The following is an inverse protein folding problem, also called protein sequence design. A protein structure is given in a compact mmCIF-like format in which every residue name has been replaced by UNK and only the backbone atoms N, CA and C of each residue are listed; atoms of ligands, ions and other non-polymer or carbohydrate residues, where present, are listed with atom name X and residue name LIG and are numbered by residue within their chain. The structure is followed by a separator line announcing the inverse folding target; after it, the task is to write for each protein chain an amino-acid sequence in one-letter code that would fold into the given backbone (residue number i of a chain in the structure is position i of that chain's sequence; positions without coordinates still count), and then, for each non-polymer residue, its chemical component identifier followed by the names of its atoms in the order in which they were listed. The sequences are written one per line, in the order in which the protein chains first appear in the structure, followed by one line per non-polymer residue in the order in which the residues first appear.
data_IF_401092055113
#
_entry.id   IF_401092055113
#
_cell.length_a   1.000
_cell.length_b   1.000
_cell.length_c   1.000
_cell.angle_alpha   90.00
_cell.angle_beta   90.00
_cell.angle_gamma   90.00
#
_symmetry.space_group_name_H-M   'P 1'
#
loop_
_entity.id
_entity.type
_entity.pdbx_description
1 polymer ?
#
# COMPACT_ATOMS: atom_id res chain seq x y z
N UNK A 1 -13.58 6.66 -1.27
CA UNK A 1 -12.33 7.25 -1.73
C UNK A 1 -12.74 8.68 -1.68
N UNK A 2 -11.86 9.60 -2.13
CA UNK A 2 -11.98 10.96 -2.34
C UNK A 2 -12.80 11.35 -3.41
N UNK A 3 -13.82 12.62 -2.91
CA UNK A 3 -14.42 13.14 -4.35
C UNK A 3 -14.20 14.22 -4.59
N UNK A 4 -13.20 15.33 -4.25
CA UNK A 4 -12.43 16.26 -4.45
C UNK A 4 -11.21 16.18 -4.50
N UNK A 5 -10.66 16.85 -5.27
CA UNK A 5 -8.94 16.90 -5.77
C UNK A 5 -8.25 17.52 -4.23
N UNK A 6 -8.35 18.05 -3.57
CA UNK A 6 -7.64 18.69 -2.42
C UNK A 6 -7.78 17.65 -1.23
N UNK A 7 -8.82 16.29 -1.14
CA UNK A 7 -8.98 15.94 -0.29
C UNK A 7 -8.12 14.39 -0.97
N UNK A 8 -7.51 14.09 -1.84
CA UNK A 8 -6.46 13.13 -1.99
C UNK A 8 -5.20 13.53 -1.27
N UNK A 9 -4.84 15.00 -1.15
CA UNK A 9 -3.61 15.30 0.37
C UNK A 9 -2.32 15.20 -0.56
N UNK A 10 -2.25 15.25 -2.19
CA UNK A 10 -1.27 15.26 -2.83
C UNK A 10 -1.43 16.26 -4.20
N UNK A 11 0.00 16.81 -4.13
CA UNK A 11 -0.05 17.70 -5.47
C UNK A 11 -0.86 18.13 -6.55
N UNK A 12 -1.46 18.94 -7.35
CA UNK A 12 -2.69 18.77 -7.91
C UNK A 12 -1.60 18.32 -9.89
N UNK A 13 -0.52 18.63 -9.59
CA UNK A 13 0.44 18.94 -10.81
C UNK A 13 1.12 16.81 -10.50
N UNK A 14 1.23 16.57 -9.59
CA UNK A 14 1.39 14.58 -9.58
C UNK A 14 -0.11 14.47 -10.25
N UNK A 15 -0.81 14.58 -9.62
CA UNK A 15 -2.50 13.92 -10.29
C UNK A 15 -2.71 14.23 -11.59
N UNK A 16 -2.16 15.69 -12.28
CA UNK A 16 -2.74 15.56 -13.48
C UNK A 16 -1.41 15.02 -14.86
N UNK A 17 0.13 14.95 -13.92
CA UNK A 17 1.39 14.51 -14.12
C UNK A 17 0.64 12.82 -14.67
N UNK A 18 0.12 11.76 -13.65
CA UNK A 18 -0.01 10.29 -13.82
C UNK A 18 -1.34 10.25 -14.61
N UNK A 19 -1.72 11.74 -14.48
CA UNK A 19 -3.25 11.17 -15.70
C UNK A 19 -2.81 11.28 -16.78
N UNK A 20 -1.69 11.80 -17.05
CA UNK A 20 -1.70 12.02 -18.45
C UNK A 20 -0.81 10.61 -18.91
N UNK A 21 0.30 10.30 -17.83
CA UNK A 21 1.28 8.97 -18.20
C UNK A 21 0.11 7.92 -18.53
N UNK A 22 -1.09 7.68 -17.96
CA UNK A 22 -1.86 6.93 -18.18
C UNK A 22 -2.42 6.72 -19.37
N UNK A 23 -3.17 7.97 -19.78
CA UNK A 23 -3.57 8.34 -21.01
C UNK A 23 -2.46 7.80 -22.52
N UNK A 24 -1.27 8.20 -22.33
CA UNK A 24 -0.09 8.23 -22.75
C UNK A 24 0.11 6.05 -23.70
N UNK A 25 -0.15 5.51 -21.72
CA UNK A 25 0.13 4.43 -22.22
C UNK A 25 -1.18 3.44 -22.51
N UNK A 26 -1.87 3.78 -22.76
CA UNK A 26 -3.47 3.51 -22.67
C UNK A 26 -3.73 3.43 -24.51
N UNK A 27 -2.78 4.49 -24.83
CA UNK A 27 -3.22 4.60 -26.39
C UNK A 27 -4.61 5.48 -26.58
N UNK A 28 -5.81 4.45 -26.35
CA UNK A 28 -7.14 5.03 -26.40
C UNK A 28 -7.58 5.22 -24.94
N UNK A 29 -8.00 5.74 -24.74
CA UNK A 29 -8.85 5.62 -23.05
C UNK A 29 -10.21 6.42 -23.08
N UNK A 30 -10.89 6.37 -21.89
CA UNK A 30 -11.74 6.89 -21.56
C UNK A 30 -11.27 7.59 -20.25
N UNK A 31 -12.42 8.75 -20.21
CA UNK A 31 -11.66 9.19 -18.61
C UNK A 31 -12.32 8.53 -17.39
N UNK A 32 -13.49 7.24 -17.43
CA UNK A 32 -13.55 6.67 -16.69
C UNK A 32 -12.67 5.38 -16.58
N UNK A 33 -11.90 4.92 -17.58
CA UNK A 33 -11.07 3.86 -17.55
C UNK A 33 -10.08 4.69 -17.00
N UNK A 34 -9.17 5.32 -17.50
CA UNK A 34 -7.96 5.95 -16.79
C UNK A 34 -8.20 6.33 -15.14
N UNK A 35 -9.29 7.01 -14.96
CA UNK A 35 -9.83 6.82 -13.20
C UNK A 35 -10.01 5.69 -12.51
N UNK A 36 -10.39 5.02 -13.01
CA UNK A 36 -10.63 3.37 -12.64
C UNK A 36 -8.99 3.11 -12.50
N UNK A 37 -8.10 3.15 -13.22
CA UNK A 37 -6.85 2.39 -13.06
C UNK A 37 -5.92 3.35 -12.53
N UNK A 38 -5.61 4.37 -12.64
CA UNK A 38 -5.33 5.19 -11.13
C UNK A 38 -5.66 5.28 -9.94
N UNK A 39 -6.80 4.72 -9.79
CA UNK A 39 -7.19 5.09 -8.23
C UNK A 39 -8.16 6.40 -8.39
N UNK A 40 -8.53 7.00 -8.63
CA UNK A 40 -9.42 8.55 -8.89
C UNK A 40 -10.85 8.22 -9.23
N UNK A 41 -11.82 9.04 -8.02
CA UNK A 41 -12.64 9.18 -8.70
C UNK A 41 -13.31 9.59 -10.36
N UNK A 42 -14.49 9.39 -10.86
CA UNK A 42 -14.66 9.88 -11.86
C UNK A 42 -15.20 11.36 -11.87
N UNK A 43 -15.35 11.84 -10.56
CA UNK A 43 -15.60 13.46 -10.54
C UNK A 43 -14.13 14.28 -10.18
N UNK A 44 -13.26 13.61 -9.72
CA UNK A 44 -11.37 14.44 -10.15
C UNK A 44 -11.22 14.21 -11.59
N UNK A 45 -11.06 12.95 -11.85
CA UNK A 45 -10.29 12.85 -13.25
C UNK A 45 -11.08 13.25 -14.58
N UNK A 46 -12.86 13.56 -14.22
CA UNK A 46 -13.10 15.01 -15.12
C UNK A 46 -12.89 15.93 -14.69
N UNK A 47 -12.47 16.56 -13.66
CA UNK A 47 -12.29 18.03 -13.63
C UNK A 47 -10.48 18.14 -14.04
N UNK A 48 -9.92 17.44 -13.45
CA UNK A 48 -8.31 17.20 -14.32
C UNK A 48 -8.34 17.38 -15.79
N UNK A 49 -9.32 16.18 -16.60
CA UNK A 49 -8.99 16.44 -17.99
C UNK A 49 -9.73 17.84 -18.71
N UNK A 50 -10.73 18.46 -17.76
CA UNK A 50 -11.14 19.39 -18.45
C UNK A 50 -9.85 20.56 -17.95
N UNK A 51 -9.22 21.26 -17.42
CA UNK A 51 -8.20 21.74 -16.79
C UNK A 51 -7.05 21.51 -17.84
N UNK A 52 -6.59 20.27 -17.76
CA UNK A 52 -5.39 19.66 -18.97
C UNK A 52 -6.16 19.92 -20.67
N UNK A 53 -7.30 19.94 -20.88
CA UNK A 53 -7.70 20.76 -22.00
C UNK A 53 -7.94 21.89 -22.31
N UNK A 54 -7.97 22.86 -21.23
CA UNK A 54 -7.73 24.12 -21.02
C UNK A 54 -6.49 25.12 -21.38
N UNK A 55 -5.74 23.57 -20.93
CA UNK A 55 -4.02 24.15 -21.71
C UNK A 55 -3.56 23.67 -22.44
N UNK A 56 -4.15 22.91 -23.42
CA UNK A 56 -4.44 22.34 -24.63
C UNK A 56 -3.43 20.83 -24.48
N UNK A 57 -3.31 20.13 -23.20
CA UNK A 57 -2.25 19.14 -23.32
C UNK A 57 -3.33 17.68 -23.36
N UNK A 58 -4.38 18.04 -23.43
CA UNK A 58 -5.74 17.07 -23.87
C UNK A 58 -6.52 17.41 -24.90
N UNK A 59 -7.09 16.87 -25.43
CA UNK A 59 -7.94 16.32 -26.39
C UNK A 59 -9.11 15.97 -26.23
N UNK A 60 -10.63 15.58 -27.40
CA UNK A 60 -11.40 14.75 -27.03
C UNK A 60 -11.75 14.11 -28.55
N UNK A 61 -11.54 13.00 -28.43
CA UNK A 61 -12.09 12.15 -29.87
C UNK A 61 -13.28 11.52 -29.98
N UNK A 62 -14.18 11.81 -28.96
CA UNK A 62 -15.56 11.62 -29.39
C UNK A 62 -16.29 10.75 -27.96
N UNK A 63 -17.38 10.34 -28.83
CA UNK A 63 -17.99 9.43 -27.11
C UNK A 63 -17.51 7.78 -27.58
N UNK A 64 -17.53 6.66 -26.57
CA UNK A 64 -17.55 5.46 -26.30
C UNK A 64 -18.77 5.40 -25.25
N UNK A 65 -19.82 4.90 -25.95
CA UNK A 65 -20.96 4.87 -25.21
C UNK A 65 -21.52 6.36 -25.16
N UNK A 66 -20.82 6.66 -23.08
CA UNK A 66 -21.73 7.65 -22.70
C UNK A 66 -20.02 8.26 -22.02
N UNK A 67 -18.94 7.67 -21.95
CA UNK A 67 -18.07 8.50 -21.69
C UNK A 67 -16.82 8.88 -22.62
N UNK A 68 -16.10 9.77 -22.04
CA UNK A 68 -15.48 10.76 -23.29
C UNK A 68 -14.20 9.97 -23.63
N UNK A 69 -13.81 9.83 -24.83
CA UNK A 69 -12.73 9.46 -25.09
C UNK A 69 -11.90 9.96 -25.35
N UNK A 70 -10.50 10.01 -24.31
CA UNK A 70 -9.53 11.37 -24.36
C UNK A 70 -8.37 10.90 -25.11
N UNK A 71 -7.09 11.95 -25.49
CA UNK A 71 -6.00 11.74 -26.23
C UNK A 71 -5.17 13.07 -25.70
N UNK A 72 -3.79 12.32 -25.68
CA UNK A 72 -3.10 13.70 -25.38
C UNK A 72 -2.68 14.53 -26.94
N UNK A 73 -2.59 15.62 -26.89
CA UNK A 73 -2.18 16.90 -27.83
C UNK A 73 -0.60 16.19 -28.12
N UNK A 74 0.03 16.64 -29.68
CA UNK A 74 1.87 16.80 -29.51
C UNK A 74 2.59 17.05 -28.17
N UNK A 75 1.83 18.07 -27.85
CA UNK A 75 2.56 19.26 -26.47
C UNK A 75 1.87 18.74 -25.23
N UNK A 76 0.97 17.75 -25.21
CA UNK A 76 0.65 17.03 -23.67
C UNK A 76 1.66 15.84 -23.90
N UNK A 77 1.98 15.01 -25.09
CA UNK A 77 2.53 14.09 -25.14
C UNK A 77 3.99 14.00 -25.11
N UNK A 78 4.78 15.34 -25.45
CA UNK A 78 6.07 15.88 -24.92
C UNK A 78 5.83 16.07 -23.42
N UNK A 79 5.18 16.98 -23.31
CA UNK A 79 5.31 17.44 -21.75
C UNK A 79 5.43 16.01 -20.76
N UNK A 80 4.63 14.94 -20.92
CA UNK A 80 4.37 13.91 -20.47
C UNK A 80 5.59 12.93 -20.53
N UNK A 81 6.35 13.15 -21.68
CA UNK A 81 7.74 12.09 -21.90
C UNK A 81 8.52 12.50 -21.35
N UNK A 82 8.66 13.89 -21.18
CA UNK A 82 9.47 14.57 -20.24
C UNK A 82 9.81 14.70 -18.80
N UNK A 83 8.41 14.58 -18.56
CA UNK A 83 8.17 14.21 -17.10
C UNK A 83 8.75 12.41 -16.57
N UNK A 84 8.25 11.71 -17.34
CA UNK A 84 8.26 10.40 -17.48
C UNK A 84 10.07 10.39 -17.07
N UNK A 85 10.71 11.21 -17.55
CA UNK A 85 12.34 10.82 -17.13
C UNK A 85 12.74 11.25 -16.05
N UNK A 86 12.19 12.12 -15.14
CA UNK A 86 12.35 12.03 -13.90
C UNK A 86 11.88 10.99 -12.59
N UNK A 87 11.00 10.60 -13.08
CA UNK A 87 10.18 9.45 -12.33
C UNK A 87 9.48 8.23 -13.38
N UNK A 88 9.61 7.29 -12.84
CA UNK A 88 9.15 6.16 -13.93
C UNK A 88 7.48 5.69 -12.88
N UNK A 89 7.69 6.30 -12.54
CA UNK A 89 6.02 5.63 -11.22
C UNK A 89 4.72 5.94 -12.59
N UNK A 90 3.84 5.15 -12.69
CA UNK A 90 2.90 4.73 -13.63
C UNK A 90 1.66 4.55 -12.80
N UNK A 91 1.48 4.19 -11.88
CA UNK A 91 0.31 3.21 -11.01
C UNK A 91 -0.74 4.45 -10.64
N UNK A 92 -1.41 3.97 -9.46
CA UNK A 92 -2.30 4.51 -8.51
C UNK A 92 -1.56 5.73 -7.79
N UNK A 93 -2.63 6.87 -8.02
CA UNK A 93 -2.57 7.60 -7.20
C UNK A 93 -2.03 7.52 -5.83
N UNK A 94 -0.54 8.26 -5.44
CA UNK A 94 -0.18 7.89 -4.10
C UNK A 94 -1.31 8.73 -3.20
N UNK A 95 -0.87 8.06 -1.75
CA UNK A 95 -1.25 8.44 -0.59
C UNK A 95 -0.14 9.48 0.25
N UNK A 96 -0.78 10.78 0.76
CA UNK A 96 0.50 11.68 1.92
C UNK A 96 0.78 10.24 3.00
N UNK A 97 2.26 10.76 3.05
CA UNK A 97 2.95 10.39 4.32
C UNK A 97 1.91 10.57 5.37
N UNK A 98 1.81 11.63 5.57
CA UNK A 98 1.00 11.94 6.64
C UNK A 98 -0.39 10.90 6.64
N UNK A 99 -1.07 10.66 5.91
CA UNK A 99 -2.61 9.98 5.87
C UNK A 99 -1.26 8.16 5.91
N UNK A 100 -0.49 8.11 5.59
CA UNK A 100 0.14 6.62 5.87
C UNK A 100 0.31 6.52 7.46
N UNK A 101 0.80 7.15 7.65
CA UNK A 101 1.46 7.38 9.14
C UNK A 101 0.06 7.24 10.34
N UNK A 102 -0.86 7.95 10.15
CA UNK A 102 -2.16 8.52 10.31
C UNK A 102 -2.74 7.00 10.74
N UNK A 103 -2.61 6.16 9.40
CA UNK A 103 -3.81 5.01 9.23
C UNK A 103 -2.35 3.71 9.59
N UNK A 104 -1.39 3.64 10.10
CA UNK A 104 -0.33 2.78 10.55
C UNK A 104 -1.01 2.98 11.80
N UNK A 105 -0.98 3.94 12.58
CA UNK A 105 -0.97 3.92 14.11
C UNK A 105 -2.61 3.59 14.22
N UNK A 106 -3.42 3.93 13.23
CA UNK A 106 -4.54 3.63 14.10
C UNK A 106 -5.16 1.99 13.76
N UNK A 107 -4.52 0.90 13.20
CA UNK A 107 -4.44 -0.36 12.88
C UNK A 107 -3.04 -0.99 13.85
N UNK A 108 -2.62 -0.45 14.75
CA UNK A 108 -2.40 -1.21 15.78
C UNK A 108 -3.10 -2.44 16.30
N UNK A 109 -2.44 -3.62 16.65
CA UNK A 109 -3.13 -5.03 16.56
C UNK A 109 -3.09 -4.93 18.05
N UNK A 110 -4.82 -5.01 18.69
CA UNK A 110 -5.30 -5.48 19.83
C UNK A 110 -5.55 -6.80 20.28
N UNK A 111 -4.61 -7.46 20.27
CA UNK A 111 -4.06 -8.92 20.69
C UNK A 111 -5.25 -9.37 21.45
N UNK A 112 -5.98 -10.10 21.11
CA UNK A 112 -6.83 -11.33 22.68
C UNK A 112 -6.55 -12.65 22.28
N UNK A 113 -5.15 -12.63 23.40
CA UNK A 113 -4.69 -14.01 23.85
C UNK A 113 -5.09 -14.88 24.51
N UNK A 114 -5.71 -16.03 23.92
CA UNK A 114 -5.93 -16.97 25.47
C UNK A 114 -5.26 -18.03 25.06
N UNK A 115 -4.96 -19.15 26.43
CA UNK A 115 -3.91 -19.92 26.37
C UNK A 115 -4.59 -21.05 25.08
N UNK A 116 -5.72 -20.94 24.25
CA UNK A 116 -6.19 -22.29 23.16
C UNK A 116 -5.77 -21.29 21.83
N UNK A 117 -5.73 -20.11 22.07
CA UNK A 117 -5.24 -19.20 20.62
C UNK A 117 -3.51 -19.70 20.62
N UNK A 118 -2.80 -19.89 21.60
CA UNK A 118 -1.60 -20.13 21.80
C UNK A 118 -1.22 -21.85 21.19
N UNK A 119 -1.92 -22.46 21.81
CA UNK A 119 -2.31 -24.34 21.61
C UNK A 119 -2.18 -24.04 19.92
N UNK A 120 -3.44 -23.66 19.84
CA UNK A 120 -3.08 -23.46 18.24
C UNK A 120 -2.27 -23.26 17.09
N UNK A 121 -1.56 -22.15 17.49
CA UNK A 121 -0.73 -21.41 16.85
C UNK A 121 0.60 -22.48 16.93
N UNK A 122 0.77 -22.85 17.64
CA UNK A 122 1.94 -24.14 18.28
C UNK A 122 1.33 -25.59 17.58
N UNK A 123 0.13 -25.59 17.53
CA UNK A 123 0.05 -27.01 16.84
C UNK A 123 0.90 -27.92 16.44
N UNK A 124 1.56 -27.52 15.15
CA UNK A 124 2.72 -28.59 14.81
C UNK A 124 3.78 -28.40 15.28
N UNK A 125 3.82 -28.01 16.47
CA UNK A 125 5.40 -27.83 17.26
C UNK A 125 5.41 -28.88 18.74
N UNK A 126 5.99 -29.80 18.67
CA UNK A 126 6.20 -30.72 20.03
C UNK A 126 6.86 -29.47 20.92
N UNK A 127 6.12 -28.28 21.75
CA UNK A 127 6.85 -27.81 22.87
C UNK A 127 5.68 -27.92 24.45
N UNK A 128 6.54 -27.41 25.21
CA UNK A 128 6.02 -27.68 27.18
C UNK A 128 5.20 -26.92 27.02
N UNK A 129 3.85 -26.93 28.04
CA UNK A 129 3.19 -26.22 28.16
C UNK A 129 3.47 -25.07 29.01
N UNK A 130 4.58 -25.19 30.03
CA UNK A 130 5.47 -24.13 30.53
C UNK A 130 5.95 -23.19 29.78
N UNK A 131 6.51 -23.85 28.34
CA UNK A 131 7.29 -22.48 27.41
C UNK A 131 6.20 -21.71 27.45
N UNK A 132 4.93 -22.59 26.29
CA UNK A 132 3.52 -21.54 25.95
C UNK A 132 2.82 -20.66 26.92
N UNK A 133 3.15 -20.90 28.50
CA UNK A 133 2.83 -19.67 29.71
C UNK A 133 3.64 -19.11 29.59
N UNK A 134 5.24 -19.06 29.23
CA UNK A 134 6.08 -18.14 29.02
C UNK A 134 5.90 -17.07 27.96
N UNK A 135 5.08 -17.62 26.75
CA UNK A 135 5.31 -16.83 25.77
C UNK A 135 3.98 -16.09 25.73
N UNK A 136 2.67 -16.63 26.69
CA UNK A 136 1.39 -15.52 26.48
C UNK A 136 1.55 -14.46 26.99
N UNK A 137 2.82 -14.08 28.47
CA UNK A 137 3.00 -12.52 28.17
C UNK A 137 3.69 -11.79 27.40
N UNK A 138 4.51 -12.75 27.11
CA UNK A 138 5.32 -11.83 25.94
C UNK A 138 4.70 -11.62 24.65
N UNK A 139 3.39 -11.69 24.25
CA UNK A 139 3.00 -11.44 22.98
C UNK A 139 1.91 -10.17 23.73
N UNK A 140 1.96 -9.76 24.62
CA UNK A 140 0.83 -8.76 25.60
C UNK A 140 1.90 -7.48 25.74
N UNK A 141 3.29 -7.74 25.70
CA UNK A 141 4.51 -6.40 25.93
C UNK A 141 4.60 -6.41 24.21
N UNK A 142 4.54 -4.98 24.35
CA UNK A 142 4.66 -4.31 22.72
C UNK A 142 6.31 -4.57 22.38
N UNK A 143 6.65 -5.15 23.38
CA UNK A 143 8.58 -5.06 23.44
C UNK A 143 9.34 -6.21 22.38
N UNK A 144 10.62 -6.55 22.33
CA UNK A 144 11.37 -7.16 21.85
C UNK A 144 11.45 -8.85 22.53
N UNK A 145 10.82 -9.86 22.04
CA UNK A 145 11.39 -10.64 22.79
C UNK A 145 12.53 -11.81 22.31
N UNK A 146 13.24 -11.89 22.94
CA UNK A 146 14.79 -12.51 23.04
C UNK A 146 14.78 -13.38 23.28
N UNK A 147 14.98 -15.28 21.72
CA UNK A 147 14.84 -16.26 21.83
C UNK A 147 16.63 -17.07 21.98
N UNK A 148 16.93 -17.31 23.01
CA UNK A 148 18.33 -18.04 23.13
C UNK A 148 18.34 -19.65 23.49
N UNK A 149 19.26 -19.90 22.90
CA UNK A 149 20.24 -21.86 23.48
C UNK A 149 21.00 -22.16 22.54
N UNK A 150 21.35 -23.39 22.40
CA UNK A 150 21.94 -24.19 21.19
C UNK A 150 21.52 -24.34 19.90
N UNK A 151 22.48 -24.09 18.98
CA UNK A 151 21.27 -24.59 17.71
C UNK A 151 20.93 -25.26 17.26
N UNK A 152 19.61 -25.91 16.58
CA UNK A 152 18.66 -26.46 16.16
C UNK A 152 17.78 -26.68 17.25
N UNK A 153 17.66 -25.97 18.26
CA UNK A 153 16.68 -26.49 18.97
C UNK A 153 15.36 -25.40 18.87
N UNK A 154 15.26 -25.53 17.54
CA UNK A 154 13.60 -24.98 16.77
C UNK A 154 13.40 -23.18 17.11
N UNK A 155 14.45 -22.37 17.16
CA UNK A 155 13.98 -20.75 16.94
C UNK A 155 13.63 -20.11 16.25
N UNK A 156 14.11 -20.65 15.39
CA UNK A 156 13.31 -19.83 13.82
C UNK A 156 12.13 -20.13 13.91
N UNK A 157 12.06 -21.63 13.68
CA UNK A 157 10.68 -22.72 14.01
C UNK A 157 9.60 -21.93 14.84
N UNK A 158 10.16 -21.75 16.07
CA UNK A 158 9.14 -21.27 17.47
C UNK A 158 8.64 -19.34 16.79
N UNK A 159 9.79 -19.00 16.28
CA UNK A 159 9.49 -17.60 15.72
C UNK A 159 8.54 -17.59 14.78
N UNK A 160 8.19 -18.30 13.82
CA UNK A 160 7.58 -18.25 12.42
C UNK A 160 5.99 -18.68 12.92
N UNK A 161 5.43 -19.43 14.32
CA UNK A 161 4.62 -20.22 15.01
C UNK A 161 4.09 -18.58 15.60
N UNK A 162 4.74 -17.68 15.83
CA UNK A 162 4.42 -16.49 16.77
C UNK A 162 3.73 -16.00 16.21
N UNK A 163 4.25 -15.58 14.78
CA UNK A 163 3.56 -14.84 13.85
C UNK A 163 1.95 -14.93 13.46
N UNK A 164 1.95 -16.84 13.90
CA UNK A 164 -0.02 -17.02 13.14
C UNK A 164 -0.66 -16.50 14.33
N UNK A 165 -0.20 -15.94 15.70
CA UNK A 165 -1.50 -15.33 16.57
C UNK A 165 -2.00 -13.93 16.27
N UNK A 166 -1.36 -13.64 15.22
CA UNK A 166 -1.94 -12.30 14.06
C UNK A 166 -3.16 -12.94 13.13
N UNK A 167 -4.36 -12.96 13.23
CA UNK A 167 -4.80 -13.30 12.32
C UNK A 167 -5.74 -11.93 11.86
N UNK A 168 -5.42 -11.00 12.08
CA UNK A 168 -5.82 -9.72 11.66
C UNK A 168 -5.31 -9.36 10.39
N UNK A 169 -6.52 -8.19 9.79
CA UNK A 169 -5.74 -7.51 8.16
C UNK A 169 -5.74 -6.22 8.73
N UNK A 170 -4.72 -5.84 7.49
CA UNK A 170 -4.82 -4.10 7.56
C UNK A 170 -4.47 -3.68 5.99
N UNK A 171 -4.68 -2.35 6.30
CA UNK A 171 -4.69 -1.32 5.03
C UNK A 171 -3.24 -1.26 4.36
N UNK A 172 -3.13 -1.12 3.46
CA UNK A 172 -1.27 -0.84 2.58
C UNK A 172 -2.34 -0.03 1.75
N UNK A 173 -0.97 1.12 1.80
CA UNK A 173 -1.30 1.55 0.47
C UNK A 173 -0.11 1.24 -0.53
N UNK A 174 -1.08 1.36 -1.96
CA UNK A 174 0.18 1.04 -2.65
C UNK A 174 1.24 1.49 -3.02
N UNK A 175 1.09 3.13 -3.53
CA UNK A 175 2.41 4.13 -3.13
C UNK A 175 1.85 4.98 -2.01
N UNK A 176 3.53 5.74 -1.41
CA UNK A 176 2.85 7.12 -0.91
C UNK A 176 4.06 8.16 -1.44
N UNK A 177 3.27 9.38 -1.25
CA UNK A 177 4.25 10.90 -1.61
C UNK A 177 4.70 11.26 -0.46
N UNK A 178 6.03 11.43 -1.36
CA UNK A 178 6.50 11.95 0.11
C UNK A 178 7.87 13.15 -0.21
N UNK A 179 7.71 14.58 0.01
CA UNK A 179 8.72 15.82 -0.79
C UNK A 179 8.37 15.95 -2.60
N UNK A 180 7.68 15.21 -2.89
CA UNK A 180 7.24 15.31 -4.44
C UNK A 180 7.48 14.13 -5.17
N UNK A 181 8.46 13.04 -4.24
CA UNK A 181 8.86 11.65 -4.79
C UNK A 181 7.40 10.28 -4.36
N UNK A 182 7.28 9.62 -5.34
CA UNK A 182 6.37 8.55 -4.62
C UNK A 182 7.58 7.35 -4.30
N UNK A 183 7.37 6.67 -3.43
CA UNK A 183 7.94 5.62 -2.92
C UNK A 183 6.26 4.20 -2.78
N UNK A 184 6.79 3.33 -3.78
CA UNK A 184 5.94 2.51 -3.89
C UNK A 184 6.10 1.29 -2.24
N UNK A 185 4.88 0.98 -1.80
CA UNK A 185 5.06 0.43 -0.48
C UNK A 185 4.59 -0.90 -0.18
N UNK A 186 3.49 -1.21 -1.40
CA UNK A 186 2.47 -2.44 -1.67
C UNK A 186 3.49 -3.05 -2.32
N UNK A 187 4.35 -4.06 -1.36
CA UNK A 187 5.24 -5.31 -2.37
C UNK A 187 4.56 -6.34 -1.96
N UNK A 188 4.28 -7.56 -3.15
CA UNK A 188 3.44 -8.65 -3.38
C UNK A 188 3.88 -9.65 -2.56
N UNK A 189 5.87 -10.05 -2.48
CA UNK A 189 6.32 -10.43 -1.98
C UNK A 189 6.28 -10.59 -0.38
N UNK A 190 5.69 -9.41 0.23
CA UNK A 190 5.52 -9.41 1.87
C UNK A 190 4.15 -9.00 2.17
N UNK A 191 3.17 -8.54 0.90
CA UNK A 191 1.72 -8.00 1.60
C UNK A 191 0.87 -9.09 0.44
N UNK A 192 0.44 -9.78 0.76
CA UNK A 192 -0.43 -10.85 0.90
C UNK A 192 -2.04 -10.15 0.87
N UNK A 193 -2.73 -9.73 -0.27
CA UNK A 193 -4.20 -9.45 -0.24
C UNK A 193 -5.40 -10.20 0.10
N UNK A 194 -5.90 -9.36 0.75
CA UNK A 194 -7.28 -10.51 0.87
C UNK A 194 -7.91 -11.18 0.03
N UNK A 195 -8.83 -12.14 -0.45
CA UNK A 195 -9.80 -12.76 -1.27
C UNK A 195 -10.36 -11.50 -1.88
N UNK A 196 -11.40 -11.00 -0.75
CA UNK A 196 -12.40 -10.27 -0.51
C UNK A 196 -11.86 -8.43 -0.22
N UNK A 197 -11.82 -7.50 -0.73
CA UNK A 197 -11.57 -6.46 -0.56
C UNK A 197 -12.94 -5.55 -0.29
N UNK A 198 -13.23 -4.93 1.07
CA UNK A 198 -14.24 -4.11 1.01
C UNK A 198 -14.75 -3.11 -0.17
N UNK A 199 -16.42 -3.46 -0.26
CA UNK A 199 -16.57 -2.38 -1.30
C UNK A 199 -16.65 -1.20 -0.52
N UNK A 200 -16.52 -0.23 -1.82
CA UNK A 200 -15.84 1.24 -1.76
C UNK A 200 -14.73 1.38 -1.05
N UNK A 201 -13.77 0.42 -0.61
CA UNK A 201 -12.46 0.46 -0.19
C UNK A 201 -11.71 1.62 -1.44
N UNK A 202 -11.58 2.68 -0.79
CA UNK A 202 -10.02 3.84 -1.57
C UNK A 202 -8.99 3.06 -2.46
N UNK A 203 -8.96 3.03 -3.49
CA UNK A 203 -8.46 2.05 -4.31
C UNK A 203 -7.05 1.91 -4.43
N UNK A 204 -6.49 2.89 -4.05
CA UNK A 204 -5.51 3.36 -3.01
C UNK A 204 -4.59 2.62 -2.26
N UNK A 205 -5.21 1.92 -1.61
CA UNK A 205 -5.33 1.11 -0.49
C UNK A 205 -5.66 -0.17 -0.98
N UNK A 206 -4.94 -1.32 -0.05
CA UNK A 206 -5.36 -2.69 -0.35
C UNK A 206 -5.13 -3.13 1.15
N UNK A 207 -6.50 -4.08 1.34
CA UNK A 207 -6.76 -4.74 2.86
C UNK A 207 -5.60 -5.92 2.66
N UNK A 208 -4.71 -6.14 3.28
CA UNK A 208 -4.05 -6.95 3.25
C UNK A 208 -4.12 -8.34 4.80
N UNK A 209 -3.59 -9.24 4.44
CA UNK A 209 -3.29 -9.96 6.09
C UNK A 209 -1.99 -9.28 6.70
N UNK A 210 -2.07 -9.54 8.10
CA UNK A 210 -0.73 -8.27 8.16
C UNK A 210 0.13 -8.98 7.61
N UNK A 211 1.20 -8.16 7.28
CA UNK A 211 2.39 -8.16 7.00
C UNK A 211 3.21 -8.91 8.14
N UNK A 212 4.46 -10.10 7.70
CA UNK A 212 5.23 -10.08 8.58
C UNK A 212 6.67 -10.64 7.43
N UNK A 213 7.86 -9.38 8.14
CA UNK A 213 8.84 -9.84 7.32
C UNK A 213 9.94 -10.54 8.36
N UNK A 214 10.05 -11.60 7.91
CA UNK A 214 11.51 -12.25 9.01
C UNK A 214 12.63 -12.08 8.02
N UNK A 215 13.64 -11.66 8.75
CA UNK A 215 15.58 -11.15 8.46
C UNK A 215 16.27 -12.04 9.37
N UNK A 216 17.14 -12.27 8.04
CA UNK A 216 18.12 -13.53 8.31
C UNK A 216 19.35 -12.35 8.97
N UNK A 217 20.44 -12.57 9.93
CA UNK A 217 21.20 -12.08 11.31
C UNK A 217 22.06 -11.27 10.25
N UNK A 218 21.95 -10.68 9.86
CA UNK A 218 22.41 -9.78 7.91
C UNK A 218 21.69 -8.34 8.69
N UNK A 219 21.00 -8.04 9.72
CA UNK A 219 20.09 -6.81 9.98
C UNK A 219 20.51 -6.89 11.53
N UNK A 220 21.32 -5.90 11.88
CA UNK A 220 21.45 -5.64 13.18
C UNK A 220 20.74 -4.29 14.08
N UNK A 221 20.25 -4.72 14.96
CA UNK A 221 19.19 -3.81 15.60
C UNK A 221 19.57 -1.78 15.13
N UNK A 222 21.26 -1.73 15.27
CA UNK A 222 21.29 -0.33 14.62
C UNK A 222 20.81 -0.15 13.48
N UNK A 223 20.41 -1.39 12.57
CA UNK A 223 19.97 -1.14 11.05
C UNK A 223 18.27 -0.74 11.13
N UNK A 224 17.88 -0.90 12.08
CA UNK A 224 15.96 -0.62 12.07
C UNK A 224 15.96 -0.03 13.27
N UNK A 225 16.72 1.22 13.98
CA UNK A 225 16.97 2.02 14.59
C UNK A 225 16.73 3.09 13.88
N UNK A 226 16.27 4.18 14.07
CA UNK A 226 16.17 5.60 13.16
C UNK A 226 16.65 6.14 14.50
N UNK A 227 17.98 6.28 14.38
CA UNK A 227 19.22 7.87 14.57
C UNK A 227 18.10 9.24 14.62
N UNK A 228 17.79 9.76 15.83
CA UNK A 228 17.03 10.86 15.41
C UNK A 228 18.10 11.51 15.38
#
# INVERSE_FOLDING_TARGET
MPTRLEDLGVPQSMVEDLFCRRVLNARRTTIRAAAAEIGLSLNIATGVAEDLRGRNLLEFHGLDGRDYMIGLTDQGRSTTIDSMRESSYSDTIPVPLSLYVMTVNSQKAKLRINRDSIKEAFNDLVVSDTLLDQLGPAFLNDGAIFMYGPPGTGKTSLAERMIRIHKDAVLVPRAIEIDGQVVTVFDPAVHAPLPEQPAGLDPRWVLCARPIVIVGGELTLDMVDLEL
#
